data_IF_384582944641
#
_entry.id   IF_384582944641
#
_cell.length_a   1.000
_cell.length_b   1.000
_cell.length_c   1.000
_cell.angle_alpha   90.00
_cell.angle_beta   90.00
_cell.angle_gamma   90.00
#
_symmetry.space_group_name_H-M   'P 1'
#
loop_
_entity.id
_entity.type
_entity.pdbx_description
1 polymer ?
#
# COMPACT_ATOMS: atom_id res chain seq x y z
N UNK A 1 5.89 -10.33 29.09
CA UNK A 1 6.04 -9.42 27.86
C UNK A 1 7.27 -8.81 28.42
N UNK A 2 7.57 -8.71 27.65
CA UNK A 2 9.48 -8.10 27.17
C UNK A 2 9.17 -6.43 27.41
N UNK A 3 9.40 -6.09 28.42
CA UNK A 3 9.87 -4.69 29.17
C UNK A 3 10.57 -3.72 28.38
N UNK A 4 11.39 -4.09 27.40
CA UNK A 4 12.63 -3.92 27.16
C UNK A 4 12.95 -2.26 26.58
N UNK A 5 13.29 -1.35 27.04
CA UNK A 5 13.72 -0.29 26.35
C UNK A 5 14.44 -0.11 25.28
N UNK A 6 14.15 0.78 23.80
CA UNK A 6 15.61 0.66 23.14
C UNK A 6 15.43 1.78 22.82
N UNK A 7 16.84 2.74 22.96
CA UNK A 7 17.54 3.86 22.67
C UNK A 7 16.83 4.14 21.29
N UNK A 8 16.39 5.44 20.52
CA UNK A 8 16.35 5.87 19.56
C UNK A 8 16.79 5.59 18.16
N UNK A 9 18.56 5.52 18.30
CA UNK A 9 19.10 5.52 17.59
C UNK A 9 19.47 3.86 16.99
N UNK A 10 18.64 2.70 18.08
CA UNK A 10 18.54 1.18 18.09
C UNK A 10 17.47 1.43 17.53
N UNK A 11 16.49 2.15 17.61
CA UNK A 11 14.86 1.79 16.96
C UNK A 11 15.18 2.48 15.66
N UNK A 12 15.75 3.30 15.50
CA UNK A 12 15.57 3.91 13.99
C UNK A 12 16.43 2.86 12.76
N UNK A 13 17.66 2.45 13.45
CA UNK A 13 18.28 1.71 12.86
C UNK A 13 17.46 -0.10 12.68
N UNK A 14 17.06 -0.36 14.41
CA UNK A 14 15.21 -1.72 13.10
C UNK A 14 14.71 -1.36 12.82
N UNK A 15 14.20 -0.32 12.38
CA UNK A 15 12.86 0.43 11.39
C UNK A 15 13.52 0.58 10.16
N UNK A 16 14.41 0.22 9.84
CA UNK A 16 14.95 1.29 8.74
C UNK A 16 14.70 2.57 8.32
N UNK A 17 14.64 3.95 9.26
CA UNK A 17 14.24 5.07 9.06
C UNK A 17 15.61 5.55 9.95
N UNK A 18 15.25 6.72 9.05
CA UNK A 18 16.32 7.85 9.92
C UNK A 18 15.72 8.07 11.10
N UNK A 19 17.04 8.43 12.22
CA UNK A 19 16.25 9.10 13.84
C UNK A 19 15.18 10.51 13.48
N UNK A 20 15.33 11.34 12.51
CA UNK A 20 14.73 12.46 12.38
C UNK A 20 13.05 11.84 12.17
N UNK A 21 13.10 10.80 11.02
CA UNK A 21 11.72 10.25 10.80
C UNK A 21 11.05 9.79 12.22
N UNK A 22 12.00 8.83 13.15
CA UNK A 22 11.13 8.81 14.11
C UNK A 22 10.90 9.72 15.13
N UNK A 23 11.84 10.94 14.80
CA UNK A 23 10.99 12.03 16.01
C UNK A 23 10.09 12.91 14.89
N UNK A 24 9.83 12.82 14.02
CA UNK A 24 8.25 13.01 13.28
C UNK A 24 7.55 12.02 13.72
N UNK A 25 7.35 10.81 13.99
CA UNK A 25 6.57 9.81 14.53
C UNK A 25 5.92 9.99 15.71
N UNK A 26 7.39 10.33 16.35
CA UNK A 26 6.54 10.55 18.19
C UNK A 26 6.06 11.78 17.81
N UNK A 27 6.68 12.53 17.11
CA UNK A 27 5.63 14.15 17.59
C UNK A 27 4.00 13.70 16.96
N UNK A 28 3.77 13.41 15.83
CA UNK A 28 2.17 12.50 15.43
C UNK A 28 1.76 11.65 15.99
N UNK A 29 2.19 11.34 16.92
CA UNK A 29 1.94 10.31 17.80
C UNK A 29 1.98 8.53 16.80
N UNK A 30 2.04 8.64 15.51
CA UNK A 30 2.28 7.37 14.90
C UNK A 30 3.27 6.77 15.63
N UNK A 31 4.35 6.77 16.54
CA UNK A 31 5.51 5.64 16.72
C UNK A 31 5.54 6.85 18.10
N UNK A 32 5.21 6.47 19.51
CA UNK A 32 5.13 7.07 21.18
C UNK A 32 6.60 6.39 21.34
N UNK A 33 7.33 7.65 22.00
CA UNK A 33 8.25 7.22 23.04
C UNK A 33 7.84 7.36 24.40
N UNK A 34 8.83 6.62 24.75
CA UNK A 34 8.83 6.96 26.28
C UNK A 34 9.95 7.49 26.88
N UNK A 35 10.03 8.45 27.61
CA UNK A 35 10.92 9.60 28.32
C UNK A 35 11.31 9.08 29.94
N UNK A 36 12.55 8.92 30.25
CA UNK A 36 12.48 8.42 31.57
C UNK A 36 12.25 9.62 32.48
N UNK A 37 13.09 10.44 31.82
CA UNK A 37 13.12 11.80 32.43
C UNK A 37 12.32 12.69 32.00
N UNK A 38 12.31 14.01 32.57
CA UNK A 38 11.49 15.16 31.81
C UNK A 38 12.94 16.08 31.00
N UNK A 39 12.86 16.47 29.43
CA UNK A 39 13.78 16.29 28.46
C UNK A 39 14.85 14.92 28.36
N UNK A 40 14.89 14.21 28.64
CA UNK A 40 15.15 12.66 28.82
C UNK A 40 15.50 12.25 27.21
N UNK A 41 16.12 11.02 26.89
CA UNK A 41 16.27 10.65 25.50
C UNK A 41 14.65 9.54 25.67
N UNK A 42 14.85 9.75 24.14
CA UNK A 42 13.52 8.86 23.52
C UNK A 42 13.86 7.26 23.88
N UNK A 43 12.85 6.86 24.39
CA UNK A 43 13.10 5.26 24.42
C UNK A 43 11.65 4.65 24.03
N UNK A 44 11.74 3.15 23.06
CA UNK A 44 10.96 2.87 22.69
C UNK A 44 10.41 1.24 23.08
N UNK A 45 9.35 1.11 23.51
CA UNK A 45 9.21 -0.50 24.31
C UNK A 45 9.46 -1.32 22.72
N UNK A 46 10.20 -2.53 23.02
CA UNK A 46 10.80 -3.36 22.20
C UNK A 46 9.24 -3.86 21.47
N UNK A 47 8.31 -4.35 22.70
CA UNK A 47 7.10 -5.07 21.99
C UNK A 47 6.44 -3.91 21.54
N UNK A 48 6.51 -2.64 21.25
CA UNK A 48 5.85 -1.74 20.37
C UNK A 48 6.70 -1.87 19.07
N UNK A 49 7.90 -1.58 19.36
CA UNK A 49 8.62 -1.79 18.00
C UNK A 49 8.37 -3.26 17.25
N UNK A 50 8.58 -4.29 18.08
CA UNK A 50 8.38 -5.89 17.58
C UNK A 50 6.74 -5.92 16.59
N UNK A 51 6.38 -4.97 17.67
CA UNK A 51 4.20 -5.42 16.77
C UNK A 51 4.55 -3.77 15.74
N UNK A 52 5.25 -2.64 15.61
CA UNK A 52 5.15 -1.94 14.61
C UNK A 52 6.14 -3.10 13.50
N UNK A 53 6.82 -3.04 13.87
CA UNK A 53 8.17 -4.43 12.76
C UNK A 53 7.19 -5.12 11.73
N UNK A 54 6.14 -6.03 12.70
CA UNK A 54 5.20 -7.14 12.07
C UNK A 54 3.99 -6.13 11.91
N UNK A 55 3.63 -4.98 11.93
CA UNK A 55 2.42 -4.45 11.17
C UNK A 55 2.78 -4.57 10.09
N UNK A 56 1.72 -5.01 9.04
CA UNK A 56 1.36 -5.45 8.06
C UNK A 56 1.91 -4.53 7.21
N UNK A 57 1.36 -3.13 7.21
CA UNK A 57 1.50 -2.11 6.11
C UNK A 57 3.33 -2.00 6.48
N UNK A 58 4.03 -1.81 7.98
CA UNK A 58 5.38 -1.96 7.95
C UNK A 58 6.07 -2.76 6.77
N UNK A 59 5.71 -4.33 6.86
CA UNK A 59 5.89 -5.35 6.29
C UNK A 59 6.04 -5.23 5.06
N UNK A 60 4.84 -4.76 4.49
CA UNK A 60 4.91 -4.76 2.85
C UNK A 60 5.85 -3.58 2.17
N UNK A 61 6.18 -2.24 3.25
CA UNK A 61 6.54 -1.02 2.57
C UNK A 61 7.97 -1.18 2.54
N UNK A 62 8.89 -2.38 3.98
CA UNK A 62 9.66 -2.58 3.92
C UNK A 62 10.49 -4.01 2.68
N UNK A 63 9.09 -4.35 2.29
CA UNK A 63 9.39 -5.59 1.32
C UNK A 63 9.38 -4.99 -0.23
N UNK A 64 8.39 -3.67 -0.62
CA UNK A 64 8.49 -3.01 -1.85
C UNK A 64 9.24 -2.44 -1.95
N UNK A 65 10.39 -1.84 -1.12
CA UNK A 65 11.53 -0.88 -1.36
C UNK A 65 12.91 -1.51 -1.10
N UNK A 66 12.51 -2.94 -0.68
CA UNK A 66 13.92 -3.65 0.01
C UNK A 66 14.60 -3.78 -1.85
N UNK A 67 15.96 -3.41 -1.42
CA UNK A 67 17.04 -3.73 -2.65
C UNK A 67 17.22 -5.11 -2.50
N UNK A 68 17.04 -6.14 -1.27
CA UNK A 68 17.18 -7.53 -1.58
C UNK A 68 16.18 -8.50 -2.33
N UNK A 69 15.96 -9.16 -2.90
CA UNK A 69 15.37 -10.01 -3.57
C UNK A 69 14.24 -11.29 -2.03
N UNK A 70 13.88 -11.27 -2.46
CA UNK A 70 13.09 -12.48 -0.81
C UNK A 70 11.62 -12.61 -1.29
N UNK A 71 10.91 -13.60 -0.67
CA UNK A 71 9.76 -13.64 -1.15
C UNK A 71 9.18 -13.50 0.71
N UNK A 72 8.09 -12.77 0.76
CA UNK A 72 7.90 -12.70 2.25
C UNK A 72 6.79 -13.41 2.56
N UNK A 73 6.41 -13.55 3.77
CA UNK A 73 5.67 -14.60 4.99
C UNK A 73 4.73 -14.80 3.67
N UNK A 74 4.76 -16.43 3.70
CA UNK A 74 3.54 -17.18 3.20
C UNK A 74 2.19 -16.64 3.08
N UNK A 75 1.81 -16.58 4.52
CA UNK A 75 0.54 -15.90 5.26
C UNK A 75 0.01 -14.49 4.18
N UNK A 76 1.31 -13.92 3.55
CA UNK A 76 0.74 -12.87 3.75
C UNK A 76 1.26 -12.67 1.90
N UNK A 77 1.95 -13.81 1.58
CA UNK A 77 2.08 -13.55 -0.17
C UNK A 77 1.65 -14.10 -1.02
N UNK A 78 0.60 -13.59 -1.77
CA UNK A 78 -0.03 -14.04 -3.09
C UNK A 78 0.47 -14.43 -4.26
N UNK A 79 1.78 -15.59 -4.77
CA UNK A 79 2.80 -15.79 -5.42
C UNK A 79 2.03 -15.93 -6.76
N UNK A 80 0.40 -16.48 -7.18
CA UNK A 80 0.03 -16.28 -8.51
C UNK A 80 -1.48 -15.38 -8.07
N UNK A 81 -2.19 -15.06 -9.37
CA UNK A 81 -3.46 -14.29 -9.17
C UNK A 81 -4.19 -15.34 -8.66
N UNK A 82 -4.22 -16.84 -8.53
CA UNK A 82 -5.57 -18.04 -8.15
C UNK A 82 -5.11 -17.82 -6.49
N UNK A 83 -3.68 -17.67 -6.04
CA UNK A 83 -3.67 -17.13 -4.45
C UNK A 83 -4.22 -16.41 -4.21
N UNK A 84 -4.20 -15.26 -4.93
CA UNK A 84 -4.53 -13.92 -4.63
C UNK A 84 -6.21 -13.64 -4.36
N UNK A 85 -6.82 -14.60 -5.34
CA UNK A 85 -8.06 -14.63 -6.04
C UNK A 85 -8.73 -15.01 -4.75
N UNK A 86 -8.79 -16.52 -4.24
CA UNK A 86 -9.01 -17.30 -3.39
C UNK A 86 -8.51 -16.79 -2.12
N UNK A 87 -7.78 -15.75 -1.21
CA UNK A 87 -8.09 -15.30 -0.40
C UNK A 87 -8.43 -13.74 -0.34
N UNK A 88 -9.28 -12.86 -1.59
CA UNK A 88 -10.04 -12.03 -1.97
C UNK A 88 -11.30 -12.57 -1.57
N UNK A 89 -11.57 -13.59 -1.59
CA UNK A 89 -13.14 -14.62 -1.86
C UNK A 89 -13.02 -14.41 -0.20
N UNK A 90 -11.89 -15.22 0.81
CA UNK A 90 -12.15 -15.34 1.82
C UNK A 90 -12.23 -13.95 2.93
N UNK A 91 -11.29 -13.61 2.54
CA UNK A 91 -11.70 -11.94 2.83
C UNK A 91 -13.10 -11.22 2.89
N UNK A 92 -13.63 -11.27 1.61
CA UNK A 92 -15.43 -10.70 1.42
C UNK A 92 -15.67 -11.91 2.23
N UNK A 93 -15.89 -13.33 2.54
CA UNK A 93 -16.62 -13.84 3.03
C UNK A 93 -16.90 -13.28 4.94
N UNK A 94 -15.61 -12.79 5.35
CA UNK A 94 -15.34 -12.17 6.35
C UNK A 94 -15.82 -10.77 6.70
N UNK A 95 -15.82 -9.98 5.99
CA UNK A 95 -16.70 -8.66 5.27
C UNK A 95 -17.72 -8.88 5.53
N UNK A 96 -18.54 -10.31 5.31
CA UNK A 96 -20.00 -10.39 4.81
C UNK A 96 -20.34 -10.70 6.25
N UNK A 97 -19.88 -10.99 7.15
CA UNK A 97 -20.06 -11.11 8.79
C UNK A 97 -20.54 -10.15 9.78
N UNK A 98 -19.38 -8.75 8.93
CA UNK A 98 -19.27 -7.03 9.96
C UNK A 98 -19.82 -6.39 9.09
N UNK A 99 -20.08 -6.15 7.54
CA UNK A 99 -20.53 -5.07 6.75
C UNK A 99 -21.77 -5.39 5.89
N UNK A 100 -22.40 -4.73 5.85
CA UNK A 100 -23.59 -4.74 4.55
C UNK A 100 -22.96 -5.44 3.28
N UNK A 101 -23.81 -6.29 2.70
CA UNK A 101 -23.30 -7.36 1.48
C UNK A 101 -23.17 -6.15 0.38
N UNK A 102 -23.58 -4.77 -0.13
CA UNK A 102 -22.87 -3.69 -0.89
C UNK A 102 -21.96 -3.54 -0.58
N UNK A 103 -21.60 -3.29 0.67
CA UNK A 103 -20.48 -2.34 1.05
C UNK A 103 -19.35 -3.31 1.25
N UNK A 104 -19.48 -4.44 1.98
CA UNK A 104 -18.37 -5.41 1.61
C UNK A 104 -18.43 -5.87 0.50
N UNK A 105 -19.00 -5.99 -0.71
CA UNK A 105 -18.73 -5.71 -1.93
C UNK A 105 -17.79 -4.89 -2.53
N UNK A 106 -18.08 -3.54 -2.60
CA UNK A 106 -17.77 -2.58 -2.98
C UNK A 106 -15.96 -2.08 -2.45
N UNK A 107 -15.76 -2.94 -1.00
CA UNK A 107 -14.08 -2.91 -0.56
C UNK A 107 -13.71 -4.18 -1.18
N UNK A 108 -14.25 -5.33 -1.38
CA UNK A 108 -13.44 -6.19 -2.13
C UNK A 108 -13.22 -6.14 -3.56
N UNK A 109 -14.46 -5.37 -4.56
CA UNK A 109 -14.08 -4.98 -5.81
C UNK A 109 -12.46 -4.31 -5.73
N UNK A 110 -12.32 -3.03 -4.82
CA UNK A 110 -11.57 -2.09 -4.43
C UNK A 110 -10.30 -2.90 -4.54
N UNK A 111 -10.04 -3.45 -3.45
CA UNK A 111 -9.13 -4.67 -3.11
C UNK A 111 -8.44 -5.71 -4.59
N UNK A 112 -9.59 -6.02 -4.79
CA UNK A 112 -9.09 -6.94 -6.43
C UNK A 112 -8.93 -6.28 -8.20
N UNK A 113 -9.31 -5.19 -8.18
CA UNK A 113 -9.25 -4.59 -8.89
C UNK A 113 -7.57 -4.09 -8.84
N UNK A 114 -6.96 -3.38 -7.71
CA UNK A 114 -5.61 -3.19 -7.79
C UNK A 114 -4.92 -4.53 -7.63
N UNK A 115 -5.16 -5.28 -7.28
CA UNK A 115 -4.03 -6.35 -6.88
C UNK A 115 -4.48 -7.36 -8.32
N UNK A 116 -5.26 -7.23 -9.09
CA UNK A 116 -5.41 -7.73 -10.41
C UNK A 116 -4.51 -7.03 -11.12
N UNK A 117 -4.78 -5.71 -10.99
CA UNK A 117 -3.64 -4.86 -12.13
C UNK A 117 -2.42 -5.40 -11.90
N UNK A 118 -1.60 -5.66 -10.57
CA UNK A 118 -0.40 -6.15 -10.49
C UNK A 118 0.28 -7.68 -10.91
N UNK A 119 -1.09 -8.21 -11.31
CA UNK A 119 -0.93 -9.43 -12.24
C UNK A 119 -0.55 -9.01 -13.85
N UNK A 120 -1.58 -8.64 -13.89
CA UNK A 120 -1.67 -7.83 -15.34
C UNK A 120 -0.99 -7.29 -15.74
N UNK A 121 -0.72 -6.29 -15.40
CA UNK A 121 0.52 -5.83 -15.93
C UNK A 121 2.54 -5.69 -15.90
N UNK A 122 2.40 -7.10 -15.35
CA UNK A 122 3.37 -7.57 -14.61
C UNK A 122 3.99 -8.82 -15.11
N UNK A 123 2.36 -9.57 -16.00
CA UNK A 123 3.28 -11.08 -16.36
C UNK A 123 4.28 -10.80 -17.89
N UNK A 124 5.10 -12.06 -17.23
CA UNK A 124 6.37 -11.93 -18.14
C UNK A 124 7.35 -10.83 -17.46
N UNK A 125 6.72 -9.80 -17.30
CA UNK A 125 8.15 -8.52 -16.90
C UNK A 125 8.46 -8.16 -15.47
N UNK A 126 7.69 -9.51 -14.55
CA UNK A 126 8.08 -9.31 -12.90
C UNK A 126 9.52 -9.18 -12.77
N UNK A 127 10.23 -7.69 -12.52
CA UNK A 127 11.87 -7.63 -12.60
C UNK A 127 12.21 -8.16 -11.16
N UNK A 128 11.94 -8.56 -10.07
CA UNK A 128 12.72 -9.86 -9.46
C UNK A 128 11.75 -11.17 -8.73
N UNK A 129 10.60 -10.21 -7.99
CA UNK A 129 9.83 -11.46 -7.37
C UNK A 129 8.84 -11.37 -8.15
N UNK A 130 7.90 -12.06 -8.40
CA UNK A 130 6.86 -12.53 -8.89
C UNK A 130 5.71 -12.60 -7.57
N UNK A 131 4.79 -11.81 -8.15
CA UNK A 131 3.44 -11.57 -7.10
C UNK A 131 3.27 -10.40 -5.94
N UNK A 132 2.83 -10.66 -5.28
CA UNK A 132 2.25 -10.01 -4.45
C UNK A 132 2.16 -10.02 -2.86
N UNK A 133 2.44 -8.66 -2.29
CA UNK A 133 1.82 -8.73 -0.87
C UNK A 133 0.56 -8.62 -0.15
N UNK A 134 -0.35 -9.24 0.07
CA UNK A 134 -1.64 -9.17 0.21
C UNK A 134 -1.99 -9.58 1.86
N UNK A 135 -2.59 -7.96 2.83
CA UNK A 135 -2.88 -8.73 4.10
C UNK A 135 -4.04 -7.71 4.34
N UNK A 136 -5.10 -7.76 5.63
CA UNK A 136 -6.02 -7.33 5.74
C UNK A 136 -6.14 -7.63 7.62
N UNK A 137 -7.17 -6.48 8.04
CA UNK A 137 -7.14 -6.48 9.35
C UNK A 137 -8.68 -5.88 9.15
N UNK A 138 -9.56 -6.39 9.58
CA UNK A 138 -11.12 -5.97 10.08
C UNK A 138 -11.80 -5.16 11.50
N UNK A 139 -10.34 -5.69 12.55
CA UNK A 139 -10.72 -5.04 13.57
C UNK A 139 -9.59 -3.86 13.12
N UNK A 140 -8.74 -3.15 12.60
CA UNK A 140 -8.30 -2.16 11.90
C UNK A 140 -8.86 -1.20 10.80
N UNK A 141 -9.88 -2.02 10.46
CA UNK A 141 -10.41 -1.92 8.92
C UNK A 141 -9.68 -1.58 7.55
N UNK A 142 -8.74 -1.78 7.40
CA UNK A 142 -7.13 -2.20 7.06
C UNK A 142 -6.84 -2.86 6.16
N UNK A 143 -6.50 -2.86 4.91
CA UNK A 143 -5.99 -3.55 3.49
C UNK A 143 -5.01 -3.25 3.00
N UNK A 144 -4.04 -3.86 3.00
CA UNK A 144 -2.61 -3.42 2.33
C UNK A 144 -2.00 -4.60 1.07
N UNK A 145 -2.13 -4.22 0.13
CA UNK A 145 -1.15 -4.62 -1.43
C UNK A 145 -0.09 -3.99 -1.90
N UNK A 146 0.59 -4.61 -1.71
CA UNK A 146 1.64 -4.31 -2.59
C UNK A 146 2.32 -5.74 -3.47
N UNK A 147 3.63 -4.67 -4.40
CA UNK A 147 3.60 -5.16 -5.42
C UNK A 147 5.98 -5.17 -5.78
N UNK A 148 6.19 -5.53 -6.48
CA UNK A 148 7.37 -5.23 -7.10
C UNK A 148 8.08 -5.53 -8.15
N UNK A 149 6.53 -5.09 -8.89
CA UNK A 149 6.41 -4.98 -10.15
C UNK A 149 7.23 -3.36 -11.24
N UNK A 150 6.78 -2.97 -11.93
CA UNK A 150 7.37 -2.19 -12.98
C UNK A 150 6.89 -0.93 -13.04
N UNK A 151 5.38 -0.62 -11.90
CA UNK A 151 4.92 0.85 -11.71
C UNK A 151 4.60 1.56 -12.77
N UNK A 152 3.38 2.40 -12.49
CA UNK A 152 2.75 2.90 -12.94
C UNK A 152 3.27 3.59 -14.58
N UNK A 153 3.95 4.32 -14.16
CA UNK A 153 4.37 5.12 -15.40
C UNK A 153 5.51 4.64 -15.98
N UNK A 154 5.86 3.69 -16.12
CA UNK A 154 6.49 2.44 -16.82
C UNK A 154 5.74 1.92 -17.70
N UNK A 155 4.25 1.09 -17.22
CA UNK A 155 3.55 0.64 -17.41
C UNK A 155 2.92 2.09 -18.69
N UNK A 156 2.36 3.07 -18.05
CA UNK A 156 2.33 4.06 -19.00
C UNK A 156 2.55 4.37 -20.24
N UNK A 157 3.72 4.45 -20.15
CA UNK A 157 4.85 5.02 -21.05
C UNK A 157 4.99 4.72 -22.78
N UNK A 158 4.25 3.09 -21.97
CA UNK A 158 3.65 1.96 -23.54
C UNK A 158 2.63 2.64 -24.28
N UNK A 159 2.09 3.12 -24.06
CA UNK A 159 0.70 4.17 -24.59
C UNK A 159 0.69 5.28 -25.13
N UNK A 160 1.23 6.40 -23.67
CA UNK A 160 1.39 7.58 -23.50
C UNK A 160 3.03 8.06 -23.19
N UNK A 161 4.02 7.43 -24.03
CA UNK A 161 5.69 8.18 -24.41
C UNK A 161 6.11 9.85 -23.50
N UNK A 162 5.25 10.49 -24.32
CA UNK A 162 5.53 11.91 -23.41
C UNK A 162 5.01 11.99 -21.80
N UNK A 163 4.59 10.91 -21.10
CA UNK A 163 4.44 11.00 -19.51
C UNK A 163 5.82 11.44 -19.33
N UNK A 164 6.06 12.44 -18.36
CA UNK A 164 7.53 12.31 -17.89
C UNK A 164 7.38 12.20 -16.02
N UNK A 165 6.42 12.56 -15.79
CA UNK A 165 6.55 11.94 -14.28
C UNK A 165 5.84 11.42 -13.37
N UNK A 166 5.97 10.38 -12.31
CA UNK A 166 5.05 9.54 -11.46
C UNK A 166 3.93 10.62 -11.52
N UNK A 167 4.11 12.05 -10.87
CA UNK A 167 2.63 12.34 -10.43
C UNK A 167 1.79 12.33 -11.17
N UNK A 168 2.43 12.66 -12.69
CA UNK A 168 1.46 12.80 -13.94
C UNK A 168 0.91 11.45 -14.28
N UNK A 169 1.52 10.33 -13.98
CA UNK A 169 1.06 8.93 -14.46
C UNK A 169 0.35 8.55 -13.46
N UNK A 170 -0.20 8.70 -12.15
CA UNK A 170 -0.80 8.58 -11.43
C UNK A 170 -2.35 9.77 -11.48
N UNK A 171 -2.22 10.69 -12.28
CA UNK A 171 -3.53 11.69 -12.33
C UNK A 171 -3.74 10.85 -13.37
N UNK A 172 -3.19 10.61 -14.28
CA UNK A 172 -3.67 9.64 -15.69
C UNK A 172 -4.26 8.77 -15.39
N UNK A 173 -3.64 7.58 -14.74
CA UNK A 173 -4.11 6.24 -14.35
C UNK A 173 -5.32 6.31 -13.53
N UNK A 174 -5.84 7.57 -12.72
CA UNK A 174 -7.34 7.57 -12.00
C UNK A 174 -8.24 8.21 -12.64
N UNK A 175 -7.65 9.25 -13.86
CA UNK A 175 -8.79 10.03 -14.04
C UNK A 175 -9.13 9.52 -15.78
N UNK A 176 -7.89 9.30 -16.18
CA UNK A 176 -8.53 9.78 -17.73
C UNK A 176 -9.27 8.05 -18.50
N UNK A 177 -9.93 8.24 -19.72
CA UNK A 177 -10.07 6.98 -20.24
C UNK A 177 -8.70 7.23 -21.21
N UNK A 178 -8.30 5.81 -21.48
CA UNK A 178 -6.70 5.43 -21.91
C UNK A 178 -7.19 4.41 -23.23
N UNK A 179 -7.78 5.20 -24.27
CA UNK A 179 -8.48 4.32 -25.18
C UNK A 179 -7.58 4.14 -25.97
N UNK A 180 -7.24 2.55 -26.45
CA UNK A 180 -6.13 2.33 -27.24
C UNK A 180 -5.96 0.87 -26.39
N UNK A 181 -6.12 0.23 -25.49
CA UNK A 181 -5.57 -1.44 -24.73
C UNK A 181 -7.05 -2.17 -25.57
N UNK A 182 -6.95 -3.34 -26.20
CA UNK A 182 -7.83 -4.25 -26.69
C UNK A 182 -7.66 -5.58 -25.71
N UNK A 183 -8.55 -5.54 -24.97
CA UNK A 183 -10.18 -5.44 -25.09
C UNK A 183 -10.08 -4.12 -23.88
N UNK A 184 -10.93 -3.17 -24.33
CA UNK A 184 -11.15 -1.96 -23.68
C UNK A 184 -11.43 -1.89 -22.29
N UNK A 185 -11.56 -3.22 -21.92
CA UNK A 185 -12.02 -3.14 -20.40
C UNK A 185 -10.91 -3.23 -19.49
N UNK A 186 -9.48 -3.47 -20.27
CA UNK A 186 -8.53 -3.31 -19.56
C UNK A 186 -7.41 -1.97 -18.99
N UNK A 187 -8.11 -0.88 -19.00
CA UNK A 187 -7.88 0.71 -19.29
C UNK A 187 -8.18 1.37 -17.81
N UNK A 188 -9.88 0.80 -17.75
CA UNK A 188 -10.62 1.36 -16.62
C UNK A 188 -10.49 1.17 -15.39
N UNK A 189 -9.78 0.16 -14.61
CA UNK A 189 -9.75 -0.50 -12.93
C UNK A 189 -9.87 0.69 -12.34
N UNK A 190 -8.41 1.69 -12.49
CA UNK A 190 -7.96 2.34 -11.46
C UNK A 190 -9.39 3.70 -11.40
N UNK A 191 -9.64 3.96 -12.32
CA UNK A 191 -11.03 4.69 -12.60
C UNK A 191 -12.21 4.59 -11.68
N UNK A 192 -12.15 3.29 -11.99
CA UNK A 192 -13.78 2.61 -11.20
C UNK A 192 -13.31 2.24 -9.78
N UNK A 193 -12.11 2.15 -8.97
CA UNK A 193 -11.33 2.37 -7.84
C UNK A 193 -11.53 3.25 -7.67
N UNK A 194 -11.53 4.63 -7.91
CA UNK A 194 -11.55 6.19 -7.94
C UNK A 194 -13.48 6.43 -7.46
N UNK A 195 -13.92 5.86 -8.17
CA UNK A 195 -15.18 6.15 -8.52
C UNK A 195 -15.86 5.71 -7.11
N UNK A 196 -15.78 4.11 -6.77
CA UNK A 196 -16.01 3.63 -5.78
C UNK A 196 -15.56 4.13 -4.44
N UNK A 197 -14.09 4.75 -4.19
CA UNK A 197 -13.52 5.52 -3.25
C UNK A 197 -14.14 6.36 -3.12
N UNK A 198 -14.50 7.67 -3.91
CA UNK A 198 -14.85 8.99 -3.49
C UNK A 198 -16.43 9.15 -3.37
N UNK A 199 -16.90 8.23 -3.92
CA UNK A 199 -18.42 8.15 -3.16
C UNK A 199 -18.91 7.33 -2.03
N UNK A 200 -17.91 6.30 -1.19
CA UNK A 200 -18.30 5.16 -0.39
C UNK A 200 -17.23 6.04 0.85
N UNK A 201 -17.53 5.83 2.09
CA UNK A 201 -16.92 5.91 3.46
C UNK A 201 -15.44 4.94 2.81
N UNK A 202 -14.70 5.21 1.94
CA UNK A 202 -13.30 4.71 1.70
C UNK A 202 -12.40 5.55 1.64
N UNK A 203 -11.46 5.43 2.55
CA UNK A 203 -9.72 6.11 1.77
C UNK A 203 -8.96 5.03 1.21
N UNK A 204 -8.20 5.40 -0.23
CA UNK A 204 -7.26 4.77 -0.77
C UNK A 204 -5.82 5.68 -0.16
N UNK A 205 -4.69 5.23 0.18
CA UNK A 205 -3.03 5.77 -0.31
C UNK A 205 -2.96 4.91 -1.19
N UNK A 206 -2.25 5.51 -2.62
CA UNK A 206 -1.98 4.69 -3.03
C UNK A 206 -0.39 5.33 -3.75
N UNK A 207 1.05 4.12 -3.74
CA UNK A 207 2.24 4.97 -4.31
C UNK A 207 2.81 4.07 -5.36
N UNK A 208 3.36 4.42 -6.40
CA UNK A 208 4.50 4.24 -7.43
C UNK A 208 5.10 4.82 -7.77
N UNK A 209 6.26 4.73 -7.64
CA UNK A 209 7.65 5.70 -8.21
C UNK A 209 7.91 6.61 -6.70
N UNK A 210 7.92 7.72 -6.99
CA UNK A 210 8.26 9.09 -5.93
C UNK A 210 7.01 9.99 -5.61
N UNK A 211 5.14 8.93 -6.42
CA UNK A 211 4.31 9.83 -6.37
C UNK A 211 3.32 9.06 -5.30
N UNK A 212 2.75 9.54 -4.64
CA UNK A 212 1.70 9.62 -3.78
C UNK A 212 0.29 9.74 -3.89
N UNK A 213 -0.65 8.94 -4.12
CA UNK A 213 -1.94 9.24 -4.48
C UNK A 213 -2.81 9.20 -3.28
N UNK A 214 -3.78 9.86 -2.88
CA UNK A 214 -4.59 10.05 -1.08
C UNK A 214 -5.86 10.16 -2.45
N UNK A 215 -7.17 9.58 -2.13
CA UNK A 215 -8.67 9.60 -2.33
C UNK A 215 -9.10 9.25 -0.95
N UNK A 216 -10.00 10.21 -0.56
CA UNK A 216 -11.59 10.13 0.35
C UNK A 216 -12.88 10.34 -0.62
N UNK A 217 -13.91 9.68 0.32
CA UNK A 217 -14.85 10.07 0.20
C UNK A 217 -15.43 11.56 -0.35
N UNK A 218 -15.90 12.19 -1.02
CA UNK A 218 -16.18 13.57 -1.48
C UNK A 218 -15.40 14.12 -1.46
N UNK A 219 -14.43 14.15 -2.11
CA UNK A 219 -12.95 14.52 -2.42
C UNK A 219 -13.17 13.99 -4.10
N UNK A 220 -13.49 14.71 -5.21
CA UNK A 220 -13.03 14.48 -6.56
C UNK A 220 -11.86 15.17 -6.99
N UNK A 221 -11.39 15.88 -6.41
CA UNK A 221 -9.65 16.17 -7.19
C UNK A 221 -9.30 15.04 -6.26
N UNK A 222 -7.93 14.70 -7.61
CA UNK A 222 -7.25 14.12 -7.12
C UNK A 222 -6.00 15.08 -6.86
N UNK A 223 -5.42 14.44 -5.36
CA UNK A 223 -4.27 15.18 -4.87
C UNK A 223 -3.25 14.39 -5.21
N UNK A 224 -2.53 14.75 -5.84
CA UNK A 224 -0.95 13.76 -5.79
C UNK A 224 0.34 14.34 -5.42
N UNK A 225 1.17 13.95 -4.02
CA UNK A 225 1.98 14.72 -3.51
C UNK A 225 3.44 13.69 -3.97
N UNK A 226 4.31 14.61 -3.50
CA UNK A 226 5.68 13.75 -3.98
C UNK A 226 6.05 12.65 -2.58
N UNK A 227 6.40 11.33 -2.56
CA UNK A 227 6.62 10.85 -1.52
C UNK A 227 8.76 10.49 -1.34
N UNK A 228 9.04 10.73 0.05
CA UNK A 228 10.26 10.73 0.55
C UNK A 228 10.90 9.26 -0.30
N UNK A 229 10.10 8.12 -0.32
CA UNK A 229 10.57 7.12 -0.77
C UNK A 229 10.41 6.62 -2.33
N UNK A 230 10.85 6.32 -2.93
CA UNK A 230 10.94 6.33 -4.70
C UNK A 230 10.72 3.96 -4.25
N UNK A 231 9.48 4.12 -4.94
CA UNK A 231 8.85 2.32 -4.85
C UNK A 231 8.80 2.51 -6.41
N UNK A 232 9.20 0.89 -6.66
CA UNK A 232 9.43 0.57 -8.32
C UNK A 232 8.14 0.22 -8.79
N UNK A 233 7.55 -0.56 -7.89
CA UNK A 233 6.12 -1.31 -8.32
C UNK A 233 4.99 -0.13 -7.66
N UNK A 234 3.96 -1.36 -6.57
CA UNK A 234 2.94 -0.15 -6.06
C UNK A 234 2.82 -0.57 -4.88
N UNK A 235 2.04 0.53 -3.82
CA UNK A 235 1.58 0.08 -2.88
C UNK A 235 0.53 1.06 -2.61
N UNK A 236 -0.98 0.21 -2.47
CA UNK A 236 -2.06 0.29 -1.71
C UNK A 236 -2.10 0.29 -0.25
N UNK A 237 -2.64 1.17 0.25
CA UNK A 237 -3.61 1.04 1.65
C UNK A 237 -5.48 1.66 1.47
N UNK A 238 -6.02 0.68 1.42
CA UNK A 238 -7.59 0.70 1.98
C UNK A 238 -7.92 0.66 2.80
N UNK A 239 -8.92 1.91 3.75
CA UNK A 239 -8.85 2.04 5.05
C UNK A 239 -10.87 2.12 4.94
N UNK A 240 -11.67 1.10 5.19
CA UNK A 240 -12.95 1.58 5.51
C UNK A 240 -13.93 1.46 6.92
#
# INVERSE_FOLDING_TARGET
MDNKLLPIGKTAKLLGVSIDTLRRWDKSGKFSSVRISAGGNRYYRKSEIDLFINEPLSVALNWAISDKTYEPDQKYYCKTRDVFQVRLEHMLAELLGENSKAFSSLISAVAGEIGNNSFDHNIGNWPDVLGIYFSYSLTERKIVLADRGLGILFTLKRVRPDLKSHKDSLKVAFTEIISGRAPESRGNGLKFVRNIVTQNPIRLTFQSGDALLKLQQGKQDIDVENSERYMRGCLAVIEF
#
